data_IF_765259679259
#
_entry.id   IF_765259679259
#
_cell.length_a   1.000
_cell.length_b   1.000
_cell.length_c   1.000
_cell.angle_alpha   90.00
_cell.angle_beta   90.00
_cell.angle_gamma   90.00
#
_symmetry.space_group_name_H-M   'P 1'
#
loop_
_entity.id
_entity.type
_entity.pdbx_description
1 polymer ?
#
# COMPACT_ATOMS: atom_id res chain seq x y z
N UNK A 1 -17.37 3.50 12.13
CA UNK A 1 -18.81 3.05 11.96
C UNK A 1 -19.32 3.72 13.08
N UNK A 2 -19.08 3.50 14.52
CA UNK A 2 -19.83 4.38 15.54
C UNK A 2 -20.19 5.74 15.19
N UNK A 3 -19.21 6.43 14.70
CA UNK A 3 -18.76 8.19 14.60
C UNK A 3 -19.99 8.35 13.54
N UNK A 4 -20.27 7.57 12.28
CA UNK A 4 -21.18 7.71 11.17
C UNK A 4 -22.62 7.93 12.15
N UNK A 5 -23.23 7.28 12.27
CA UNK A 5 -23.94 7.13 13.05
C UNK A 5 -24.59 8.00 14.34
N UNK A 6 -23.48 8.24 14.95
CA UNK A 6 -23.60 9.07 15.92
C UNK A 6 -23.76 10.63 16.06
N UNK A 7 -24.48 11.34 15.78
CA UNK A 7 -24.76 12.52 15.72
C UNK A 7 -25.22 13.20 14.08
N UNK A 8 -25.81 11.82 13.61
CA UNK A 8 -27.11 12.03 12.60
C UNK A 8 -28.10 11.45 12.96
N UNK A 9 -29.61 12.04 12.01
CA UNK A 9 -30.74 11.32 12.31
C UNK A 9 -31.17 10.23 11.55
N UNK A 10 -31.10 9.27 12.14
CA UNK A 10 -31.68 7.95 11.79
C UNK A 10 -32.28 7.62 10.64
N UNK A 11 -32.84 8.84 10.28
CA UNK A 11 -33.67 8.53 9.08
C UNK A 11 -33.54 9.05 7.76
N UNK A 12 -32.02 9.27 7.95
CA UNK A 12 -30.73 9.84 7.18
C UNK A 12 -29.59 8.53 6.76
N UNK A 13 -29.66 7.87 7.32
CA UNK A 13 -28.98 6.96 7.48
C UNK A 13 -29.18 5.99 5.98
N UNK A 14 -27.82 6.41 5.19
CA UNK A 14 -27.47 5.54 3.89
C UNK A 14 -26.37 4.30 4.46
N UNK A 15 -26.37 3.15 3.62
CA UNK A 15 -25.08 2.48 3.75
C UNK A 15 -24.17 2.93 2.88
N UNK A 16 -24.94 3.21 1.67
CA UNK A 16 -23.92 3.98 0.46
C UNK A 16 -23.09 5.22 0.88
N UNK A 17 -23.75 5.84 1.49
CA UNK A 17 -22.77 7.08 2.61
C UNK A 17 -21.61 6.45 3.04
N UNK A 18 -22.34 5.48 3.63
CA UNK A 18 -21.65 5.25 4.89
C UNK A 18 -20.52 4.56 4.78
N UNK A 19 -20.75 3.60 3.39
CA UNK A 19 -19.38 3.30 2.31
C UNK A 19 -18.49 4.48 2.22
N UNK A 20 -18.96 5.45 1.47
CA UNK A 20 -17.91 6.45 0.64
C UNK A 20 -17.33 7.16 1.49
N UNK A 21 -18.34 7.63 2.86
CA UNK A 21 -17.61 8.49 3.80
C UNK A 21 -16.35 7.65 4.30
N UNK A 22 -16.86 6.24 5.03
CA UNK A 22 -15.97 5.60 5.61
C UNK A 22 -14.66 4.62 4.75
N UNK A 23 -14.12 5.34 3.29
CA UNK A 23 -13.47 3.89 2.19
C UNK A 23 -12.17 4.38 2.89
N UNK A 24 -11.61 4.71 3.60
CA UNK A 24 -10.54 4.87 4.28
C UNK A 24 -10.16 4.04 5.28
N UNK A 25 -10.84 4.12 6.11
CA UNK A 25 -11.30 2.84 7.65
C UNK A 25 -11.38 1.83 6.88
N UNK A 26 -12.45 1.64 5.48
CA UNK A 26 -12.74 0.01 5.34
C UNK A 26 -11.77 -0.68 4.31
N UNK A 27 -10.24 0.36 3.65
CA UNK A 27 -9.60 -0.30 3.23
C UNK A 27 -8.49 -0.71 4.33
N UNK A 28 -8.02 -0.08 5.61
CA UNK A 28 -7.47 -0.70 6.19
C UNK A 28 -7.81 -1.55 7.71
N UNK A 29 -9.04 -2.00 7.13
CA UNK A 29 -9.94 -2.30 8.34
C UNK A 29 -10.46 -4.26 7.70
N UNK A 30 -9.91 -5.36 9.04
CA UNK A 30 -10.48 -6.56 8.80
C UNK A 30 -12.21 -6.41 8.00
N UNK A 31 -12.89 -7.42 6.80
CA UNK A 31 -11.56 -8.96 6.88
C UNK A 31 -10.93 -8.29 5.31
N UNK A 32 -9.17 -9.06 5.21
CA UNK A 32 -8.91 -8.88 3.89
C UNK A 32 -9.57 -10.12 3.04
N UNK A 33 -10.15 -9.84 2.47
CA UNK A 33 -10.81 -11.11 1.30
C UNK A 33 -11.10 -10.14 -0.15
N UNK A 34 -10.27 -11.18 -0.89
CA UNK A 34 -10.54 -10.21 -2.62
C UNK A 34 -12.08 -11.00 -3.17
N UNK A 35 -13.05 -11.31 -2.51
CA UNK A 35 -14.11 -11.80 -2.84
C UNK A 35 -15.23 -10.14 -2.20
N UNK A 36 -15.74 -9.47 -3.48
CA UNK A 36 -16.63 -8.15 -3.23
C UNK A 36 -17.66 -8.53 -2.60
N UNK A 37 -18.33 -9.32 -2.79
CA UNK A 37 -19.61 -9.92 -1.70
C UNK A 37 -19.49 -10.70 -0.18
N UNK A 38 -18.51 -11.39 0.05
CA UNK A 38 -17.97 -11.16 1.45
C UNK A 38 -18.21 -9.94 2.06
N UNK A 39 -16.96 -8.73 1.56
CA UNK A 39 -16.77 -7.78 1.90
C UNK A 39 -18.16 -7.15 1.99
N UNK A 40 -18.89 -7.23 1.16
CA UNK A 40 -20.33 -6.39 1.36
C UNK A 40 -21.06 -6.60 2.61
N UNK A 41 -21.15 -8.23 2.31
CA UNK A 41 -22.22 -8.63 2.94
C UNK A 41 -21.71 -8.56 4.59
N UNK A 42 -20.21 -8.03 5.34
CA UNK A 42 -20.05 -8.17 6.45
C UNK A 42 -19.75 -6.70 6.89
N UNK A 43 -20.02 -6.07 6.12
CA UNK A 43 -19.76 -4.53 5.90
C UNK A 43 -21.06 -4.19 6.09
N UNK A 44 -21.93 -4.58 5.62
CA UNK A 44 -23.75 -4.52 5.88
C UNK A 44 -23.74 -5.21 7.03
N UNK A 45 -23.71 -6.42 7.76
CA UNK A 45 -24.05 -6.61 9.17
C UNK A 45 -23.42 -5.90 9.97
N UNK A 46 -22.51 -5.11 9.77
CA UNK A 46 -21.70 -4.33 10.99
C UNK A 46 -22.39 -3.30 11.22
N UNK A 47 -22.51 -2.33 9.30
CA UNK A 47 -23.84 -1.07 9.72
C UNK A 47 -24.74 -1.65 10.08
N UNK A 48 -25.35 -2.60 9.97
CA UNK A 48 -27.07 -2.97 10.63
C UNK A 48 -26.83 -3.10 12.10
N UNK A 49 -26.40 -3.99 12.48
CA UNK A 49 -25.93 -3.71 13.93
C UNK A 49 -25.31 -2.77 14.85
N UNK A 50 -24.62 -2.06 14.09
CA UNK A 50 -24.49 -0.56 14.98
C UNK A 50 -25.36 -0.11 14.85
N UNK A 51 -26.01 -0.04 14.07
CA UNK A 51 -27.58 1.05 13.76
C UNK A 51 -28.63 0.33 14.95
N UNK A 52 -28.65 -1.10 14.89
CA UNK A 52 -29.67 -1.45 15.81
C UNK A 52 -29.27 -1.45 16.93
N UNK A 53 -28.02 -0.81 17.41
CA UNK A 53 -27.38 -0.23 18.89
C UNK A 53 -27.88 0.88 19.37
N UNK A 54 -28.16 1.67 18.44
CA UNK A 54 -28.56 3.44 18.84
C UNK A 54 -30.47 2.81 18.26
N UNK A 55 -30.54 2.66 17.83
CA UNK A 55 -32.16 2.32 17.70
C UNK A 55 -33.03 1.54 18.58
N UNK A 56 -34.19 2.29 18.99
CA UNK A 56 -35.24 1.86 19.69
C UNK A 56 -35.79 -0.12 18.71
N UNK A 57 -36.45 -0.87 19.51
CA UNK A 57 -36.47 -1.86 19.02
C UNK A 57 -37.53 -1.83 18.01
N UNK A 58 -38.69 -1.19 17.80
CA UNK A 58 -39.54 -1.02 17.21
C UNK A 58 -39.27 -0.98 15.91
N UNK A 59 -37.56 -0.51 15.56
CA UNK A 59 -37.74 0.75 14.42
C UNK A 59 -36.12 -0.01 13.77
N UNK A 60 -35.95 -1.01 14.71
CA UNK A 60 -34.80 -2.00 14.02
C UNK A 60 -35.09 -2.57 12.50
N UNK A 61 -36.43 -3.34 12.82
CA UNK A 61 -36.58 -4.01 11.25
C UNK A 61 -37.09 -3.30 9.95
N UNK A 62 -37.58 -2.08 10.27
CA UNK A 62 -38.11 -0.97 9.51
C UNK A 62 -36.38 -0.38 9.06
N UNK A 63 -35.41 -0.17 9.88
CA UNK A 63 -33.72 0.18 9.77
C UNK A 63 -33.28 -1.05 8.83
N UNK A 64 -33.26 -2.20 8.94
CA UNK A 64 -32.72 -3.11 8.66
C UNK A 64 -33.11 -3.61 7.02
N UNK A 65 -34.80 -2.83 6.64
CA UNK A 65 -35.32 -3.39 5.57
C UNK A 65 -35.22 -2.57 4.39
N UNK A 66 -34.90 -1.09 5.06
CA UNK A 66 -34.55 0.06 4.26
C UNK A 66 -33.29 -0.35 3.50
N UNK A 67 -32.30 -0.57 4.59
CA UNK A 67 -30.70 -1.06 4.34
C UNK A 67 -30.31 -1.89 3.19
N UNK A 68 -31.59 -3.18 3.31
CA UNK A 68 -31.33 -4.29 2.10
C UNK A 68 -31.72 -3.86 1.16
N UNK A 69 -32.68 -3.20 1.27
CA UNK A 69 -33.46 -2.74 -0.28
C UNK A 69 -33.00 -1.59 -1.04
N UNK A 70 -31.89 -0.46 -0.14
CA UNK A 70 -30.85 0.79 -0.53
C UNK A 70 -29.33 -0.40 -1.16
N UNK A 71 -29.15 -1.64 -0.47
CA UNK A 71 -28.00 -1.90 -1.09
C UNK A 71 -28.01 -2.71 -2.21
N UNK A 72 -29.52 -3.38 -2.56
CA UNK A 72 -29.70 -4.29 -3.83
C UNK A 72 -29.86 -3.19 -4.78
N UNK A 73 -30.77 -1.94 -4.40
CA UNK A 73 -30.50 -1.07 -5.58
C UNK A 73 -29.14 -0.39 -5.94
N UNK A 74 -28.23 -0.60 -5.29
CA UNK A 74 -26.94 0.20 -6.08
C UNK A 74 -26.03 -0.86 -5.82
N UNK A 75 -25.22 -0.38 -7.05
CA UNK A 75 -24.45 -1.37 -7.66
C UNK A 75 -23.04 -0.95 -7.16
N UNK A 76 -22.76 -2.04 -6.28
CA UNK A 76 -21.91 -1.67 -4.68
C UNK A 76 -20.45 -2.64 -5.68
N UNK A 77 -20.60 -3.27 -6.69
CA UNK A 77 -19.52 -4.02 -7.56
C UNK A 77 -18.52 -2.90 -7.32
N UNK A 78 -18.73 -2.09 -8.46
CA UNK A 78 -17.32 -1.35 -8.33
C UNK A 78 -17.07 -0.89 -7.47
N UNK A 79 -17.16 -0.25 -6.26
CA UNK A 79 -16.88 0.71 -4.95
C UNK A 79 -16.37 -0.62 -4.57
N UNK A 80 -16.89 -2.25 -4.09
CA UNK A 80 -15.60 -3.15 -3.56
C UNK A 80 -14.82 -3.15 -4.79
N UNK A 81 -14.74 -3.38 -5.77
CA UNK A 81 -13.29 -3.83 -6.45
C UNK A 81 -12.40 -2.76 -6.37
N UNK A 82 -12.46 -1.51 -6.56
CA UNK A 82 -11.51 -0.22 -5.94
C UNK A 82 -11.25 -0.23 -4.63
N UNK A 83 -11.69 -0.97 -3.78
CA UNK A 83 -11.46 -1.08 -2.29
C UNK A 83 -10.07 -2.35 -2.44
N UNK A 84 -10.95 -3.31 -3.08
CA UNK A 84 -9.88 -4.21 -3.16
C UNK A 84 -8.52 -4.30 -4.16
N UNK A 85 -8.63 -2.96 -5.28
CA UNK A 85 -7.31 -2.45 -5.89
C UNK A 85 -6.25 -2.03 -5.08
N UNK A 86 -6.92 -0.89 -3.85
CA UNK A 86 -6.47 -0.37 -3.34
C UNK A 86 -5.62 -0.86 -2.17
N UNK A 87 -5.87 -2.51 -2.05
CA UNK A 87 -5.47 -3.60 -0.69
C UNK A 87 -4.43 -3.75 -1.38
N UNK A 88 -4.78 -4.18 -2.67
CA UNK A 88 -3.55 -5.03 -3.18
C UNK A 88 -2.33 -4.44 -2.95
N UNK A 89 -2.72 -2.96 -3.77
CA UNK A 89 -1.88 -1.46 -4.04
C UNK A 89 -0.80 -1.56 -2.89
N UNK A 90 -1.46 -1.11 -1.46
CA UNK A 90 -1.15 -1.27 -0.05
C UNK A 90 -0.08 -2.37 -0.03
N UNK A 91 -0.52 -3.63 -0.24
CA UNK A 91 0.42 -4.79 0.28
C UNK A 91 1.74 -4.62 -0.72
N UNK A 92 1.75 -4.42 -2.03
CA UNK A 92 2.66 -4.40 -2.56
C UNK A 92 3.81 -3.28 -2.51
N UNK A 93 3.61 -2.48 -2.08
CA UNK A 93 4.16 -0.89 -1.80
C UNK A 93 4.88 -1.47 -0.07
N UNK A 94 3.88 -2.06 0.79
CA UNK A 94 4.59 -2.44 1.89
C UNK A 94 5.85 -3.88 1.66
N UNK A 95 5.60 -4.75 0.76
CA UNK A 95 6.65 -5.86 0.33
C UNK A 95 7.78 -5.21 -0.16
N UNK A 96 7.46 -4.08 -1.09
CA UNK A 96 9.13 -3.50 -1.82
C UNK A 96 9.63 -2.23 -0.80
N UNK A 97 8.73 -1.60 0.52
CA UNK A 97 9.77 -1.27 1.26
C UNK A 97 10.34 -2.16 1.96
N UNK A 98 10.07 -3.63 2.66
CA UNK A 98 10.08 -4.31 3.25
C UNK A 98 11.69 -4.68 2.57
N UNK A 99 11.37 -5.65 1.72
CA UNK A 99 12.68 -5.74 0.60
C UNK A 99 13.85 -4.77 0.44
N UNK A 100 13.01 -3.51 0.27
CA UNK A 100 14.60 -2.62 0.09
C UNK A 100 15.31 -2.48 1.37
N UNK A 101 15.03 -2.64 2.57
CA UNK A 101 15.12 -2.40 4.22
C UNK A 101 16.15 -3.18 4.55
N UNK A 102 15.76 -4.69 4.08
CA UNK A 102 15.98 -5.59 4.30
C UNK A 102 17.79 -5.47 3.04
N UNK A 103 17.88 -5.26 1.94
CA UNK A 103 18.83 -5.35 1.27
C UNK A 103 19.97 -4.13 2.07
N UNK A 104 19.23 -2.96 2.53
CA UNK A 104 20.59 -2.03 3.39
C UNK A 104 21.05 -2.16 4.45
N UNK A 105 19.66 -3.16 5.11
CA UNK A 105 20.45 -4.07 6.49
C UNK A 105 21.30 -5.01 6.12
N UNK A 106 21.59 -5.76 5.08
CA UNK A 106 22.68 -7.06 4.77
C UNK A 106 24.11 -6.22 4.09
N UNK A 107 22.97 -4.99 3.38
CA UNK A 107 24.65 -3.92 2.54
C UNK A 107 25.76 -3.34 4.10
N UNK A 108 24.42 -2.75 4.89
CA UNK A 108 25.65 -1.97 6.23
C UNK A 108 26.29 -3.59 7.36
N UNK A 109 25.19 -3.96 7.31
CA UNK A 109 26.73 -5.65 8.08
C UNK A 109 27.78 -5.93 7.27
N UNK A 110 27.79 -5.89 5.85
CA UNK A 110 29.12 -5.89 4.89
C UNK A 110 29.81 -4.72 4.88
N UNK A 111 29.33 -3.52 4.83
CA UNK A 111 30.35 -2.82 5.31
C UNK A 111 30.59 -2.51 6.56
N UNK A 112 30.12 -2.67 7.32
CA UNK A 112 30.67 -2.67 8.91
C UNK A 112 31.55 -3.78 8.98
N UNK A 113 31.31 -5.11 8.56
CA UNK A 113 32.67 -5.74 8.48
C UNK A 113 33.68 -5.03 8.06
N UNK A 114 33.57 -4.95 7.16
CA UNK A 114 34.79 -4.27 6.27
C UNK A 114 35.85 -3.46 6.88
N UNK A 115 35.06 -2.40 7.61
CA UNK A 115 35.82 -1.68 8.45
C UNK A 115 35.99 -2.09 9.53
N UNK A 116 36.00 -3.14 10.39
CA UNK A 116 36.21 -4.35 11.20
C UNK A 116 37.32 -4.91 10.91
N UNK A 117 37.48 -4.72 9.27
CA UNK A 117 39.11 -5.56 9.36
C UNK A 117 40.62 -4.96 10.27
N UNK A 118 41.18 -5.35 10.71
CA UNK A 118 42.24 -4.50 11.54
C UNK A 118 43.01 -4.26 10.06
N UNK A 119 43.39 -2.98 10.38
CA UNK A 119 44.51 -2.10 9.31
C UNK A 119 45.83 -2.30 9.42
N UNK A 120 45.95 -3.63 8.55
CA UNK A 120 47.39 -4.20 8.40
C UNK A 120 48.31 -3.23 7.92
N UNK A 121 48.92 -2.06 8.41
CA UNK A 121 49.88 -1.80 8.05
C UNK A 121 51.10 -2.85 7.94
N UNK A 122 51.12 -4.00 7.61
CA UNK A 122 53.02 -4.29 7.45
C UNK A 122 52.91 -4.69 5.71
N UNK A 123 52.56 -4.31 5.06
CA UNK A 123 53.72 -4.31 3.36
C UNK A 123 54.41 -2.82 3.06
N UNK A 124 55.06 -2.19 3.32
CA UNK A 124 56.09 -1.46 2.57
C UNK A 124 57.26 -2.17 2.55
N UNK A 125 57.74 -2.84 1.63
CA UNK A 125 59.17 -3.36 1.05
C UNK A 125 58.85 -3.88 -0.05
N UNK A 126 59.71 -3.81 -1.48
CA UNK A 126 60.34 -4.13 -2.40
C UNK A 126 59.40 -4.88 -3.58
N UNK A 127 59.81 -3.62 -4.72
CA UNK A 127 60.44 -3.77 -5.65
C UNK A 127 59.45 -4.81 -6.78
N UNK A 128 58.38 -4.23 -7.66
CA UNK A 128 58.28 -4.67 -9.02
C UNK A 128 57.98 -3.53 -10.26
N UNK A 129 59.24 -2.87 -10.70
CA UNK A 129 59.37 -1.82 -11.71
C UNK A 129 58.72 -2.61 -12.42
N UNK A 130 57.72 -2.32 -13.31
CA UNK A 130 57.27 -2.56 -14.46
C UNK A 130 56.76 -1.84 -15.14
N UNK A 131 57.89 -0.79 -15.92
CA UNK A 131 57.67 0.18 -17.25
C UNK A 131 56.73 -0.26 -18.03
N UNK A 132 55.60 0.45 -17.82
CA UNK A 132 54.09 0.11 -19.13
C UNK A 132 54.80 1.17 -19.47
N UNK A 133 55.11 1.14 -20.94
CA UNK A 133 55.68 1.55 -22.31
C UNK A 133 54.38 2.74 -22.17
N UNK A 134 54.73 3.87 -22.58
CA UNK A 134 53.86 5.07 -23.14
C UNK A 134 53.44 4.78 -24.67
N UNK A 135 52.43 4.18 -25.12
CA UNK A 135 52.37 4.68 -26.59
C UNK A 135 50.75 5.35 -26.75
N UNK A 136 50.93 6.91 -26.50
CA UNK A 136 49.76 7.58 -26.71
C UNK A 136 49.69 7.39 -28.48
N UNK A 137 48.09 6.72 -28.54
CA UNK A 137 47.53 7.26 -29.77
C UNK A 137 45.85 8.11 -29.40
N UNK A 138 46.94 9.47 -29.35
CA UNK A 138 45.17 10.32 -29.43
C UNK A 138 44.85 10.11 -30.68
N UNK A 139 43.79 10.07 -30.83
CA UNK A 139 42.94 11.12 -31.74
C UNK A 139 41.62 10.80 -31.23
N UNK A 140 41.61 12.80 -31.23
CA UNK A 140 40.48 13.72 -31.00
C UNK A 140 39.62 14.01 -32.30
N UNK A 141 37.66 13.64 -31.52
CA UNK A 141 36.85 14.91 -32.42
C UNK A 141 36.36 14.78 -33.72
N UNK A 142 35.66 14.18 -34.41
CA UNK A 142 34.63 14.95 -35.20
C UNK A 142 34.38 15.62 -36.29
N UNK A 143 33.66 15.67 -37.54
CA UNK A 143 31.98 16.06 -36.41
C UNK A 143 31.36 15.70 -37.58
N UNK A 144 29.55 15.61 -37.26
CA UNK A 144 28.51 16.24 -38.09
C UNK A 144 28.90 16.27 -39.62
N UNK A 145 28.03 15.54 -40.06
CA UNK A 145 27.18 16.06 -41.49
C UNK A 145 25.88 15.76 -41.99
N UNK A 146 25.33 17.00 -41.67
CA UNK A 146 23.70 17.27 -42.34
C UNK A 146 23.82 17.15 -43.92
N UNK A 147 22.93 16.48 -44.40
CA UNK A 147 22.68 16.81 -46.26
C UNK A 147 21.38 16.06 -46.70
N UNK A 148 20.35 16.51 -46.06
CA UNK A 148 19.65 17.31 -47.34
C UNK A 148 18.71 16.72 -48.65
#
# INVERSE_FOLDING_TARGET
LLNYLKGTDPSLWSYVDFLKLNRTLIINSPPFKDQWNTLDSTWNKRFIQAGKELLDLTLREAFESKVNLERVKSNLYSFWQEVITERLRLQVQITYEKETLLTFDESGKFFGRQLRLPYNKEATSSDDKRAFDSTLDSDLISPVGAKK
#
